data_IF_874546354120
#
_entry.id   IF_874546354120
#
_cell.length_a   1.000
_cell.length_b   1.000
_cell.length_c   1.000
_cell.angle_alpha   90.00
_cell.angle_beta   90.00
_cell.angle_gamma   90.00
#
_symmetry.space_group_name_H-M   'P 1'
#
loop_
_entity.id
_entity.type
_entity.pdbx_description
1 polymer ?
#
# COMPACT_ATOMS: atom_id res chain seq x y z
N UNK A 1 12.58 19.24 -2.68
CA UNK A 1 12.44 20.65 -2.97
C UNK A 1 11.26 20.57 -4.30
N UNK A 2 10.50 21.38 -4.41
CA UNK A 2 9.33 20.67 -5.63
C UNK A 2 9.66 21.90 -6.69
N UNK A 3 9.49 21.60 -7.75
CA UNK A 3 9.17 22.70 -9.18
C UNK A 3 8.22 22.03 -9.71
N UNK A 4 7.59 23.64 -10.53
CA UNK A 4 6.41 23.31 -11.59
C UNK A 4 6.80 23.85 -12.61
N UNK A 5 7.01 23.52 -13.90
CA UNK A 5 7.36 23.70 -15.09
C UNK A 5 8.53 24.47 -14.80
N UNK A 6 9.46 23.56 -14.12
CA UNK A 6 10.36 23.57 -14.35
C UNK A 6 11.47 25.08 -13.21
N UNK A 7 10.15 25.88 -12.56
CA UNK A 7 10.33 26.73 -11.56
C UNK A 7 10.44 26.43 -9.99
N UNK A 8 11.04 26.41 -8.92
CA UNK A 8 10.65 26.56 -7.96
C UNK A 8 9.28 26.84 -7.44
N UNK A 9 8.64 26.09 -6.79
CA UNK A 9 6.67 25.96 -6.46
C UNK A 9 6.86 26.24 -5.04
N UNK A 10 7.14 28.00 -4.34
CA UNK A 10 6.26 27.71 -2.55
C UNK A 10 4.75 27.53 -2.81
N UNK A 11 4.45 27.10 -1.42
CA UNK A 11 2.80 26.93 -1.36
C UNK A 11 1.95 28.27 -1.85
N UNK A 12 0.99 27.67 -2.69
CA UNK A 12 0.16 28.85 -3.31
C UNK A 12 -0.97 29.24 -1.90
N UNK A 13 -0.58 30.36 -2.05
CA UNK A 13 -2.02 30.71 -0.93
C UNK A 13 -3.28 30.86 -1.40
N UNK A 14 -3.60 30.50 -2.58
CA UNK A 14 -5.03 30.07 -3.03
C UNK A 14 -5.25 28.38 -2.36
N UNK A 15 -4.45 27.35 -2.44
CA UNK A 15 -4.67 26.44 -2.02
C UNK A 15 -5.20 26.26 -0.62
N UNK A 16 -6.29 25.92 -0.34
CA UNK A 16 -6.85 25.71 0.63
C UNK A 16 -6.16 24.15 1.41
N UNK A 17 -5.04 24.19 1.70
CA UNK A 17 -5.16 22.76 2.04
C UNK A 17 -4.98 22.14 3.53
N UNK A 18 -5.78 21.12 3.86
CA UNK A 18 -5.76 21.02 5.52
C UNK A 18 -4.38 20.37 5.49
N UNK A 19 -4.40 20.41 6.96
CA UNK A 19 -3.19 20.02 7.56
C UNK A 19 -2.32 18.70 7.39
N UNK A 20 -2.98 17.86 6.97
CA UNK A 20 -2.44 16.28 6.34
C UNK A 20 -1.67 16.96 4.93
N UNK A 21 -2.48 18.06 4.58
CA UNK A 21 -1.82 18.10 2.99
C UNK A 21 -0.53 19.15 2.96
N UNK A 22 -1.01 19.82 3.99
CA UNK A 22 0.46 20.76 4.37
C UNK A 22 1.40 20.54 4.49
N UNK A 23 1.77 19.02 5.63
CA UNK A 23 2.67 18.29 6.22
C UNK A 23 3.17 17.62 4.78
N UNK A 24 1.88 16.99 4.02
CA UNK A 24 3.05 16.24 2.83
C UNK A 24 3.20 17.07 1.42
N UNK A 25 2.79 18.38 1.56
CA UNK A 25 3.69 19.04 0.78
C UNK A 25 5.10 19.72 1.67
N UNK A 26 5.11 20.33 2.56
CA UNK A 26 6.27 20.47 3.75
C UNK A 26 7.51 19.44 3.47
N UNK A 27 7.02 17.88 3.52
CA UNK A 27 7.41 16.86 3.43
C UNK A 27 8.25 16.52 1.83
N UNK A 28 7.60 16.97 0.64
CA UNK A 28 7.96 17.18 -0.48
C UNK A 28 9.07 18.21 -0.63
N UNK A 29 8.91 19.28 -0.29
CA UNK A 29 9.43 20.24 0.18
C UNK A 29 11.00 20.41 0.49
N UNK A 30 11.26 19.69 1.35
CA UNK A 30 12.00 19.34 2.66
C UNK A 30 12.55 18.32 2.10
N UNK A 31 12.42 17.20 1.13
CA UNK A 31 12.98 16.39 0.71
C UNK A 31 14.29 16.41 0.27
N UNK A 32 15.36 15.64 -0.07
CA UNK A 32 16.78 15.82 -0.33
C UNK A 32 16.86 16.36 -1.91
N UNK A 33 15.63 15.32 -2.73
CA UNK A 33 15.21 15.25 -3.94
C UNK A 33 14.59 15.99 -4.53
N UNK A 34 14.62 16.34 -5.86
CA UNK A 34 13.42 17.24 -6.83
C UNK A 34 12.38 16.53 -7.52
N UNK A 35 11.58 17.58 -6.82
CA UNK A 35 10.20 16.71 -6.87
C UNK A 35 9.48 17.69 -8.09
N UNK A 36 9.63 17.22 -9.22
CA UNK A 36 9.07 18.01 -10.61
C UNK A 36 8.08 17.64 -11.39
N UNK A 37 7.18 18.93 -11.60
CA UNK A 37 5.71 18.40 -12.46
C UNK A 37 5.60 19.66 -13.42
N UNK A 38 5.33 18.81 -14.42
CA UNK A 38 4.31 19.56 -15.45
C UNK A 38 3.29 20.87 -15.23
N UNK A 39 2.38 20.78 -14.33
CA UNK A 39 1.87 21.71 -13.83
C UNK A 39 1.82 21.29 -12.51
N UNK A 40 0.84 22.72 -11.90
CA UNK A 40 0.39 22.48 -10.27
C UNK A 40 -0.70 21.51 -10.26
N UNK A 41 -1.79 21.09 -10.80
CA UNK A 41 -2.40 20.35 -10.96
C UNK A 41 -2.04 19.08 -10.58
N UNK A 42 -0.75 18.88 -11.22
CA UNK A 42 -0.11 17.37 -10.94
C UNK A 42 0.21 17.20 -9.71
N UNK A 43 1.15 18.45 -8.70
CA UNK A 43 1.52 18.65 -7.82
C UNK A 43 0.23 18.04 -6.47
N UNK A 44 -0.81 19.07 -7.02
CA UNK A 44 -2.06 18.67 -5.98
C UNK A 44 -2.69 17.42 -6.36
N UNK A 45 -2.64 16.71 -7.53
CA UNK A 45 -3.09 15.55 -7.64
C UNK A 45 -2.41 14.28 -6.40
N UNK A 46 -0.99 14.89 -6.50
CA UNK A 46 -0.38 13.79 -5.85
C UNK A 46 -0.35 14.04 -3.92
N UNK A 47 -0.31 15.42 -3.65
CA UNK A 47 -0.59 15.72 -2.75
C UNK A 47 -2.36 15.06 -1.80
N UNK A 48 -3.35 14.93 -2.64
CA UNK A 48 -4.44 15.11 -2.44
C UNK A 48 -4.07 13.38 -2.28
N UNK A 49 -3.93 12.33 -3.26
CA UNK A 49 -3.82 11.14 -3.54
C UNK A 49 -2.68 9.95 -2.18
N UNK A 50 -1.66 10.77 -1.56
CA UNK A 50 -1.01 10.78 -0.47
C UNK A 50 -1.98 10.71 0.69
N UNK A 51 -3.07 11.83 0.76
CA UNK A 51 -3.70 12.28 1.79
C UNK A 51 -4.90 11.00 1.99
N UNK A 52 -5.43 10.88 0.79
CA UNK A 52 -6.19 9.25 0.63
C UNK A 52 -5.54 8.48 1.28
N UNK A 53 -4.25 8.13 0.45
CA UNK A 53 -3.65 6.50 1.47
C UNK A 53 -3.23 6.33 2.76
N UNK A 54 -3.19 7.63 3.09
CA UNK A 54 -3.17 7.83 4.66
C UNK A 54 -4.13 7.44 4.94
N UNK A 55 -5.28 8.27 5.01
CA UNK A 55 -7.17 7.91 5.45
C UNK A 55 -7.45 6.93 5.29
N UNK A 56 -7.12 5.81 3.90
CA UNK A 56 -7.53 4.44 3.98
C UNK A 56 -6.67 3.47 5.09
N UNK A 57 -5.48 4.12 5.37
CA UNK A 57 -4.72 3.53 6.65
C UNK A 57 -5.51 3.61 7.56
N UNK A 58 -5.66 5.17 8.03
CA UNK A 58 -6.09 5.11 9.14
C UNK A 58 -7.75 4.83 9.50
N UNK A 59 -8.76 4.70 7.88
CA UNK A 59 -9.95 4.24 8.00
C UNK A 59 -9.87 2.06 8.41
N UNK A 60 -8.70 1.45 7.73
CA UNK A 60 -8.52 0.08 7.95
C UNK A 60 -8.41 -0.04 8.94
N UNK A 61 -7.79 0.98 9.73
CA UNK A 61 -7.56 0.51 11.30
C UNK A 61 -8.75 0.67 12.18
N UNK A 62 -9.84 1.08 11.82
CA UNK A 62 -10.67 1.48 12.28
C UNK A 62 -11.89 -0.06 11.68
N UNK A 63 -11.88 -0.21 10.47
CA UNK A 63 -12.71 -0.84 10.32
C UNK A 63 -13.20 -2.61 11.10
N UNK A 64 -12.54 -2.93 11.56
CA UNK A 64 -12.25 -3.76 12.51
C UNK A 64 -12.18 -5.56 11.65
N UNK A 65 -11.53 -5.20 10.36
CA UNK A 65 -10.53 -6.11 9.65
C UNK A 65 -9.10 -6.18 10.42
N UNK A 66 -8.98 -7.76 10.44
CA UNK A 66 -7.81 -8.39 11.48
C UNK A 66 -6.75 -9.13 10.36
N UNK A 67 -5.46 -8.89 11.24
CA UNK A 67 -4.38 -9.85 10.67
C UNK A 67 -5.04 -11.33 10.20
N UNK A 68 -4.56 -11.41 9.27
CA UNK A 68 -4.40 -13.15 9.25
C UNK A 68 -3.39 -14.15 8.46
N UNK A 69 -2.79 -15.35 8.53
CA UNK A 69 -2.14 -16.16 7.23
C UNK A 69 -3.07 -16.44 6.24
N UNK A 70 -2.45 -16.62 5.39
CA UNK A 70 -3.26 -16.88 4.05
C UNK A 70 -4.01 -17.99 4.16
N UNK A 71 -3.46 -19.08 5.00
CA UNK A 71 -4.27 -20.20 5.01
C UNK A 71 -5.40 -20.17 5.61
N UNK A 72 -6.03 -18.92 6.79
CA UNK A 72 -6.38 -18.92 7.86
C UNK A 72 -7.24 -17.28 7.07
N UNK A 73 -6.92 -16.62 6.11
CA UNK A 73 -7.92 -15.90 5.24
C UNK A 73 -9.35 -15.88 5.36
N UNK A 74 -10.04 -14.57 5.40
CA UNK A 74 -11.60 -15.07 5.62
C UNK A 74 -12.19 -13.39 4.83
N UNK A 75 -13.32 -13.75 4.13
CA UNK A 75 -13.94 -12.26 3.71
C UNK A 75 -15.40 -12.95 3.46
N UNK A 76 -15.94 -11.44 2.90
CA UNK A 76 -17.38 -11.83 2.37
C UNK A 76 -17.50 -12.26 1.19
N UNK A 77 -18.39 -13.17 1.66
CA UNK A 77 -18.71 -14.08 0.25
C UNK A 77 -19.75 -13.70 -0.78
N UNK A 78 -19.86 -12.28 -0.35
CA UNK A 78 -20.80 -12.09 -0.90
C UNK A 78 -20.19 -11.44 -2.44
N UNK A 79 -19.66 -10.65 -2.06
CA UNK A 79 -18.16 -9.88 -3.34
C UNK A 79 -16.98 -10.42 -3.45
N UNK A 80 -16.31 -11.83 -2.69
CA UNK A 80 -15.11 -12.45 -2.89
C UNK A 80 -15.39 -13.91 -2.95
N UNK A 81 -14.46 -14.68 -3.85
CA UNK A 81 -14.67 -15.86 -3.86
C UNK A 81 -13.03 -16.16 -3.09
N UNK A 82 -12.95 -16.94 -1.95
CA UNK A 82 -11.76 -17.29 -1.37
C UNK A 82 -11.34 -18.55 -1.79
N UNK A 83 -10.22 -18.18 -2.67
CA UNK A 83 -8.96 -18.80 -3.55
C UNK A 83 -8.67 -20.42 -2.70
N UNK A 84 -8.41 -21.23 -2.94
CA UNK A 84 -7.12 -22.52 -2.11
C UNK A 84 -6.24 -21.62 -1.52
N UNK A 85 -5.48 -20.92 -2.26
CA UNK A 85 -4.32 -20.17 -1.89
C UNK A 85 -4.27 -19.54 -0.76
N UNK A 86 -5.41 -18.96 -0.51
CA UNK A 86 -5.96 -17.79 0.55
C UNK A 86 -6.06 -16.34 0.42
N UNK A 87 -6.10 -16.13 -1.51
CA UNK A 87 -6.41 -14.83 -2.13
C UNK A 87 -7.91 -14.93 -2.00
N UNK A 88 -8.32 -13.53 -2.41
CA UNK A 88 -9.57 -13.02 -2.76
C UNK A 88 -9.71 -12.81 -4.58
N UNK A 89 -11.09 -13.62 -5.12
CA UNK A 89 -11.01 -13.68 -6.46
C UNK A 89 -12.69 -12.64 -6.64
N UNK A 90 -12.81 -11.50 -7.09
CA UNK A 90 -13.85 -10.99 -7.22
C UNK A 90 -14.84 -11.60 -8.12
N UNK A 91 -16.08 -11.76 -7.62
CA UNK A 91 -16.73 -12.15 -8.31
C UNK A 91 -17.56 -11.44 -9.93
N UNK A 92 -17.82 -12.40 -10.66
CA UNK A 92 -17.86 -11.70 -11.97
C UNK A 92 -19.05 -11.07 -12.26
N UNK A 93 -19.90 -10.78 -10.93
CA UNK A 93 -20.69 -9.65 -11.28
C UNK A 93 -21.07 -8.77 -10.28
N UNK A 94 -19.91 -8.09 -9.87
CA UNK A 94 -19.45 -7.51 -8.30
C UNK A 94 -19.17 -6.30 -9.04
N UNK A 95 -19.18 -4.94 -8.64
CA UNK A 95 -18.56 -4.04 -8.45
C UNK A 95 -17.36 -3.74 -8.37
N UNK A 96 -16.19 -3.74 -8.51
CA UNK A 96 -14.97 -3.31 -7.85
C UNK A 96 -14.94 -2.52 -6.92
N UNK A 97 -15.20 -1.38 -7.06
CA UNK A 97 -15.37 -0.43 -6.09
C UNK A 97 -16.31 -0.71 -4.67
N UNK A 98 -17.41 -1.29 -4.64
CA UNK A 98 -18.39 -1.84 -4.05
C UNK A 98 -17.25 -3.03 -3.04
N UNK A 99 -17.01 -4.14 -3.55
CA UNK A 99 -15.91 -4.57 -2.78
C UNK A 99 -15.50 -4.37 -2.23
N UNK A 100 -14.12 -3.57 -2.97
CA UNK A 100 -13.27 -3.12 -1.80
C UNK A 100 -13.89 -1.73 -0.60
N UNK A 101 -14.79 -1.31 -0.65
CA UNK A 101 -15.60 -0.49 -0.31
C UNK A 101 -16.08 -1.44 1.31
N UNK A 102 -16.72 -2.64 0.80
CA UNK A 102 -17.14 -3.39 1.97
C UNK A 102 -16.55 -4.35 2.62
N UNK A 103 -15.35 -4.17 2.46
CA UNK A 103 -13.80 -3.86 3.78
C UNK A 103 -14.28 -3.31 4.52
N UNK A 104 -14.26 -2.03 4.30
CA UNK A 104 -14.07 -1.12 5.52
C UNK A 104 -15.41 -0.93 5.77
N UNK A 105 -16.69 -1.22 5.36
CA UNK A 105 -17.57 -1.44 5.92
C UNK A 105 -18.16 -2.06 7.16
N UNK A 106 -17.56 -3.60 6.22
CA UNK A 106 -17.96 -4.89 7.30
C UNK A 106 -16.39 -5.68 7.58
N UNK A 107 -15.27 -4.62 7.53
CA UNK A 107 -14.43 -5.38 8.09
C UNK A 107 -14.36 -6.66 9.33
N UNK A 108 -15.07 -6.44 9.85
CA UNK A 108 -15.41 -8.10 10.85
C UNK A 108 -15.50 -9.33 9.90
N UNK A 109 -16.02 -9.53 8.65
CA UNK A 109 -16.11 -10.13 7.81
C UNK A 109 -15.15 -10.83 6.98
N UNK A 110 -13.52 -9.69 7.25
CA UNK A 110 -12.42 -9.98 6.70
C UNK A 110 -11.22 -10.30 7.67
N UNK A 111 -10.15 -11.23 7.07
CA UNK A 111 -9.07 -11.23 7.59
C UNK A 111 -8.11 -11.95 6.85
N UNK A 112 -7.10 -11.22 6.42
CA UNK A 112 -6.08 -11.14 5.46
C UNK A 112 -4.48 -10.50 5.82
N UNK A 113 -3.52 -10.81 5.31
CA UNK A 113 -1.94 -10.65 5.30
C UNK A 113 -2.26 -9.13 5.20
N UNK A 114 -0.52 -8.57 5.49
CA UNK A 114 0.05 -6.75 5.50
C UNK A 114 0.03 -6.73 4.06
N UNK A 115 0.12 -7.59 3.22
CA UNK A 115 0.87 -7.02 1.51
C UNK A 115 -0.79 -7.23 0.86
N UNK A 116 -1.69 -7.79 0.99
CA UNK A 116 -2.99 -7.76 0.53
C UNK A 116 -3.21 -6.65 1.48
N UNK A 117 -3.54 -6.31 2.35
CA UNK A 117 -4.05 -5.07 2.92
C UNK A 117 -3.29 -3.59 2.89
N UNK A 118 -1.97 -3.48 2.52
CA UNK A 118 -1.13 -2.54 1.59
C UNK A 118 -1.69 -2.44 -0.44
N UNK A 119 -2.10 -3.01 -0.45
CA UNK A 119 -2.83 -3.46 -2.15
C UNK A 119 -4.45 -2.96 -1.75
N UNK A 120 -5.36 -3.27 -1.05
CA UNK A 120 -6.58 -2.32 -0.39
C UNK A 120 -6.39 -1.32 0.10
N UNK A 121 -5.54 -0.66 0.52
CA UNK A 121 -4.95 0.72 0.74
C UNK A 121 -5.23 1.69 -0.23
N UNK A 122 -4.37 1.14 -1.11
CA UNK A 122 -3.92 1.49 -2.39
C UNK A 122 -5.20 1.79 -3.32
N UNK A 123 -6.21 0.73 -3.56
CA UNK A 123 -7.41 0.71 -4.06
C UNK A 123 -8.39 1.23 -3.69
N UNK A 124 -8.02 1.67 -2.29
CA UNK A 124 -9.30 2.65 -1.93
C UNK A 124 -8.82 4.15 -2.00
N UNK A 125 -7.73 4.18 -1.73
CA UNK A 125 -7.30 5.71 -1.97
C UNK A 125 -7.48 5.87 -3.48
N UNK A 126 -7.28 4.94 -4.40
CA UNK A 126 -8.07 5.25 -5.59
C UNK A 126 -9.17 5.54 -6.09
N UNK A 127 -10.10 4.91 -5.45
CA UNK A 127 -11.60 5.52 -4.88
C UNK A 127 -11.69 6.61 -4.84
N UNK A 128 -11.55 7.11 -3.30
CA UNK A 128 -11.18 8.43 -2.81
C UNK A 128 -10.53 9.91 -3.76
N UNK A 129 -9.70 8.72 -4.52
CA UNK A 129 -9.43 10.62 -5.50
C UNK A 129 -9.94 10.31 -6.89
N UNK A 130 -9.98 9.15 -7.53
CA UNK A 130 -11.13 9.16 -8.76
C UNK A 130 -12.20 8.74 -8.75
N UNK A 131 -13.05 8.43 -7.87
CA UNK A 131 -14.45 8.09 -7.96
C UNK A 131 -14.72 6.37 -8.25
N UNK A 132 -15.58 6.22 -7.55
CA UNK A 132 -15.93 4.92 -8.49
C UNK A 132 -16.02 4.46 -9.65
N UNK A 133 -17.03 5.08 -10.45
CA UNK A 133 -17.29 5.28 -11.69
C UNK A 133 -15.55 4.55 -12.64
N UNK A 134 -14.93 5.43 -12.31
CA UNK A 134 -13.59 5.44 -13.02
C UNK A 134 -12.80 3.99 -12.24
N UNK A 135 -12.85 3.83 -10.72
CA UNK A 135 -12.77 2.80 -10.63
C UNK A 135 -12.90 1.34 -11.08
N UNK A 136 -14.10 1.52 -11.22
CA UNK A 136 -15.38 0.24 -11.77
C UNK A 136 -14.64 -0.09 -13.28
N UNK A 137 -14.60 0.75 -14.13
CA UNK A 137 -14.14 1.22 -15.20
C UNK A 137 -12.66 0.62 -15.85
N UNK A 138 -11.47 0.71 -14.70
CA UNK A 138 -10.63 -0.08 -14.82
C UNK A 138 -9.90 -1.24 -14.21
N UNK A 139 -10.65 -1.35 -13.26
CA UNK A 139 -9.97 -2.15 -12.17
C UNK A 139 -11.16 -3.57 -12.19
N UNK A 140 -11.72 -4.10 -13.04
CA UNK A 140 -12.68 -4.95 -13.48
C UNK A 140 -12.12 -6.57 -13.05
N UNK A 141 -10.79 -6.70 -12.89
CA UNK A 141 -10.64 -8.25 -12.52
C UNK A 141 -9.54 -8.47 -11.03
N UNK A 142 -10.15 -7.80 -10.29
CA UNK A 142 -9.53 -7.81 -9.06
C UNK A 142 -9.41 -9.49 -8.08
N UNK A 143 -8.03 -9.57 -8.04
CA UNK A 143 -7.56 -10.49 -6.92
C UNK A 143 -6.57 -10.52 -6.24
N UNK A 144 -7.04 -10.12 -5.06
CA UNK A 144 -6.17 -9.86 -3.72
C UNK A 144 -5.46 -11.14 -3.40
N UNK A 145 -4.49 -10.92 -3.69
CA UNK A 145 -3.11 -11.94 -3.07
C UNK A 145 -2.21 -11.20 -2.78
N UNK A 146 -1.55 -10.70 -1.41
CA UNK A 146 0.18 -10.36 -1.80
C UNK A 146 0.18 -9.15 -1.93
N UNK A 147 1.39 -9.20 -3.03
CA UNK A 147 1.52 -7.87 -3.86
C UNK A 147 0.75 -7.74 -5.35
N UNK A 148 -0.02 -8.57 -5.58
CA UNK A 148 -0.17 -9.27 -6.53
C UNK A 148 -1.67 -7.93 -6.82
N UNK A 149 -1.17 -6.80 -7.97
CA UNK A 149 -2.32 -6.11 -7.88
C UNK A 149 -2.78 -5.69 -9.76
N UNK A 150 -3.14 -4.96 -10.01
CA UNK A 150 -3.76 -4.96 -11.37
C UNK A 150 -2.98 -3.80 -11.89
N UNK A 151 -2.59 -3.88 -13.19
CA UNK A 151 -1.28 -3.02 -13.76
C UNK A 151 -2.03 -1.60 -13.54
N UNK A 152 -3.40 -1.30 -13.53
CA UNK A 152 -3.35 0.30 -14.22
C UNK A 152 -3.39 1.14 -12.40
N UNK A 153 -2.89 0.07 -11.05
CA UNK A 153 -2.85 0.88 -10.42
C UNK A 153 -1.14 1.06 -10.39
N UNK A 154 -0.39 0.65 -11.08
CA UNK A 154 0.85 1.77 -11.52
C UNK A 154 1.99 1.69 -10.58
N UNK A 155 2.40 0.95 -9.93
CA UNK A 155 2.97 0.88 -8.78
C UNK A 155 4.63 0.64 -8.83
N UNK A 156 5.69 1.14 -8.21
CA UNK A 156 7.04 1.44 -8.22
C UNK A 156 7.36 1.17 -6.98
N UNK A 157 8.47 -0.07 -6.82
CA UNK A 157 9.61 -0.09 -5.78
C UNK A 157 10.97 0.50 -6.05
N UNK A 158 11.30 1.21 -5.08
CA UNK A 158 12.72 1.40 -4.85
C UNK A 158 13.42 1.56 -3.59
N UNK A 159 14.81 1.62 -4.06
CA UNK A 159 15.59 1.82 -2.24
C UNK A 159 15.70 3.36 -2.22
N UNK A 160 15.59 4.41 -1.46
CA UNK A 160 15.60 6.18 -1.03
C UNK A 160 15.85 5.93 0.08
N UNK A 161 16.13 6.97 0.69
CA UNK A 161 17.54 7.88 1.69
C UNK A 161 16.32 8.67 2.64
N UNK A 162 15.11 8.88 2.21
CA UNK A 162 14.29 9.30 2.59
C UNK A 162 12.41 8.55 2.64
N UNK A 163 11.59 8.99 3.14
CA UNK A 163 10.32 8.41 3.15
C UNK A 163 8.96 9.81 3.21
N UNK A 164 8.11 9.88 2.36
CA UNK A 164 7.08 10.72 2.39
C UNK A 164 5.83 9.92 2.48
N UNK A 165 5.40 11.41 3.46
CA UNK A 165 3.84 10.19 3.90
C UNK A 165 2.83 9.80 2.89
N UNK A 166 2.56 8.74 3.29
CA UNK A 166 1.81 7.76 2.39
C UNK A 166 2.57 6.87 1.22
N UNK A 167 3.68 6.72 1.75
CA UNK A 167 4.48 5.84 1.28
C UNK A 167 4.46 4.53 2.08
N UNK A 168 4.31 3.35 1.18
CA UNK A 168 4.58 2.32 1.96
C UNK A 168 6.20 1.69 2.10
N UNK A 169 6.58 1.59 3.12
CA UNK A 169 7.90 1.31 3.69
C UNK A 169 7.57 -0.55 4.23
N UNK A 170 9.11 -0.86 4.52
CA UNK A 170 9.04 -2.14 4.94
C UNK A 170 9.60 -2.00 6.58
N UNK A 171 9.53 -2.51 7.72
CA UNK A 171 10.55 -2.93 8.39
C UNK A 171 10.68 -4.41 8.60
N UNK A 172 11.89 -4.63 8.75
CA UNK A 172 12.51 -6.16 7.81
C UNK A 172 12.89 -6.67 10.17
N UNK A 173 12.67 -8.03 10.00
CA UNK A 173 13.40 -8.52 11.42
C UNK A 173 13.72 -9.53 10.55
N UNK A 174 15.06 -9.56 10.71
CA UNK A 174 16.02 -10.72 9.73
C UNK A 174 15.95 -12.05 10.96
N UNK A 175 15.76 -12.08 12.08
CA UNK A 175 16.06 -13.43 13.05
C UNK A 175 14.22 -13.64 13.58
N UNK A 176 13.57 -13.50 12.74
CA UNK A 176 12.35 -13.72 12.84
C UNK A 176 12.13 -15.67 13.62
N UNK A 177 11.15 -15.56 14.28
CA UNK A 177 10.96 -17.17 14.66
C UNK A 177 10.42 -17.68 13.62
N UNK A 178 11.36 -19.52 13.38
CA UNK A 178 10.60 -20.13 12.27
C UNK A 178 8.99 -20.51 12.65
N UNK A 179 8.34 -20.30 14.15
CA UNK A 179 7.65 -20.62 14.23
C UNK A 179 6.12 -19.61 14.19
N UNK A 180 6.62 -18.49 14.01
CA UNK A 180 5.86 -17.43 13.93
C UNK A 180 6.29 -15.88 13.13
N UNK A 181 6.38 -17.18 11.43
CA UNK A 181 7.13 -16.77 10.17
C UNK A 181 6.15 -15.43 9.37
N UNK A 182 5.34 -14.87 9.63
CA UNK A 182 4.13 -13.86 10.07
C UNK A 182 5.05 -12.33 10.69
N UNK A 183 5.89 -12.90 11.01
CA UNK A 183 6.60 -12.01 11.84
C UNK A 183 7.99 -11.38 11.62
N UNK A 184 8.34 -12.05 9.84
CA UNK A 184 9.31 -11.13 9.29
C UNK A 184 9.63 -10.12 9.08
N UNK A 185 8.62 -9.28 9.33
CA UNK A 185 8.67 -8.03 9.05
C UNK A 185 7.43 -7.34 8.84
N UNK A 186 6.72 -5.97 8.38
CA UNK A 186 5.96 -5.50 8.79
C UNK A 186 6.11 -4.55 7.25
N UNK A 187 4.98 -4.79 6.45
CA UNK A 187 4.28 -3.54 5.50
C UNK A 187 3.85 -2.20 6.05
N UNK A 188 4.37 -1.17 5.89
CA UNK A 188 3.60 0.20 6.61
C UNK A 188 3.30 1.33 6.14
N UNK A 189 2.00 1.61 5.92
CA UNK A 189 1.80 3.37 5.45
C UNK A 189 2.54 4.12 6.58
N UNK A 190 3.13 5.10 5.77
CA UNK A 190 3.11 6.19 6.26
C UNK A 190 3.05 7.33 6.59
N UNK A 191 2.63 7.61 7.60
CA UNK A 191 1.28 8.70 8.14
C UNK A 191 1.78 10.42 8.33
N UNK A 192 3.19 10.04 8.70
CA UNK A 192 4.20 11.63 9.01
C UNK A 192 4.17 11.09 10.26
N UNK A 193 4.96 12.37 10.62
CA UNK A 193 5.23 12.58 12.22
C UNK A 193 5.63 10.97 12.86
N UNK A 194 6.37 10.69 12.57
CA UNK A 194 6.89 9.18 12.75
C UNK A 194 5.54 8.02 13.22
N UNK A 195 5.06 8.03 12.68
CA UNK A 195 3.73 7.38 12.76
C UNK A 195 3.32 6.47 11.67
N UNK A 196 3.05 5.11 11.79
CA UNK A 196 2.85 4.00 10.92
C UNK A 196 2.08 3.30 11.08
N UNK A 197 1.27 2.98 9.87
CA UNK A 197 0.33 1.86 10.22
C UNK A 197 0.67 0.81 9.32
N UNK A 198 1.08 -0.48 10.22
CA UNK A 198 0.92 -1.74 10.06
C UNK A 198 -0.12 -2.46 10.18
N UNK A 199 -0.39 -2.95 9.03
CA UNK A 199 -1.87 -4.60 9.11
C UNK A 199 -1.87 -5.44 9.91
N UNK A 200 -2.40 -5.39 11.56
CA UNK A 200 -1.92 -6.57 12.20
C UNK A 200 -1.20 -5.90 13.64
N UNK A 201 -0.05 -4.64 13.20
CA UNK A 201 0.36 -3.60 14.20
C UNK A 201 -0.39 -2.88 14.76
N UNK A 202 -1.43 -2.37 14.32
CA UNK A 202 -2.07 -1.02 14.60
C UNK A 202 -1.07 0.04 14.09
N UNK A 203 -1.80 1.41 14.29
CA UNK A 203 -0.67 2.58 14.57
C UNK A 203 0.48 2.60 15.44
N UNK A 204 2.03 2.86 14.98
CA UNK A 204 2.91 2.72 16.28
C UNK A 204 3.98 3.59 15.31
N UNK A 205 5.03 4.39 16.25
CA UNK A 205 6.09 4.66 16.01
C UNK A 205 7.05 3.57 15.54
N UNK A 206 8.44 4.20 14.74
CA UNK A 206 9.22 3.09 13.95
C UNK A 206 9.65 2.39 15.36
N UNK A 207 10.02 3.04 16.62
CA UNK A 207 10.73 2.20 17.42
C UNK A 207 9.80 0.70 18.23
N UNK A 208 8.40 1.42 18.46
CA UNK A 208 7.38 0.25 18.96
C UNK A 208 7.13 -0.66 17.87
N UNK A 209 7.62 -0.73 16.24
CA UNK A 209 7.31 -1.43 15.56
C UNK A 209 8.14 -2.81 15.62
N UNK A 210 9.75 -1.39 15.91
CA UNK A 210 11.07 -2.61 15.84
C UNK A 210 10.85 -3.18 17.21
N UNK A 211 10.58 -2.84 18.48
CA UNK A 211 10.32 -3.79 19.18
C UNK A 211 9.21 -5.04 19.20
N UNK A 212 8.38 -4.39 18.85
CA UNK A 212 7.33 -5.81 18.89
C UNK A 212 7.68 -6.74 17.81
N UNK A 213 8.62 -6.65 16.57
CA UNK A 213 9.18 -7.53 16.13
C UNK A 213 10.28 -8.15 16.49
N UNK A 214 11.46 -7.19 17.46
CA UNK A 214 11.77 -8.03 18.55
C UNK A 214 11.61 -8.77 19.24
N UNK A 215 10.41 -8.49 19.95
CA UNK A 215 10.07 -9.51 20.53
C UNK A 215 9.11 -11.11 19.93
N UNK A 216 9.68 -11.44 18.31
CA UNK A 216 9.30 -12.39 17.89
C UNK A 216 10.29 -13.29 17.25
N UNK A 217 11.57 -12.52 17.67
CA UNK A 217 12.99 -13.45 17.28
C UNK A 217 13.24 -14.66 17.93
N UNK A 218 14.28 -15.59 16.63
CA UNK A 218 14.16 -16.65 17.64
C UNK A 218 15.03 -16.05 18.82
N UNK A 219 15.07 -17.67 19.47
CA UNK A 219 15.69 -17.63 20.97
C UNK A 219 17.42 -17.01 20.78
N UNK A 220 17.80 -16.30 21.96
CA UNK A 220 19.72 -16.29 21.80
C UNK A 220 19.84 -15.13 20.66
N UNK A 221 19.11 -14.32 19.91
CA UNK A 221 18.97 -13.39 18.40
C UNK A 221 19.45 -11.75 19.18
N UNK A 222 20.52 -11.66 18.22
CA UNK A 222 21.23 -10.05 19.12
C UNK A 222 21.13 -9.56 17.71
N UNK A 223 20.21 -9.60 16.70
CA UNK A 223 20.25 -9.39 15.42
C UNK A 223 19.00 -8.49 15.54
N UNK A 224 18.88 -7.30 16.12
CA UNK A 224 17.79 -6.29 16.23
C UNK A 224 16.70 -6.30 14.42
N UNK A 225 15.77 -5.87 14.81
CA UNK A 225 14.33 -5.78 13.59
C UNK A 225 14.98 -4.29 13.13
N UNK A 226 14.82 -3.93 11.68
CA UNK A 226 15.16 -2.49 11.42
C UNK A 226 13.78 -2.13 10.26
N UNK A 227 14.17 -0.83 10.44
CA UNK A 227 13.34 -0.20 9.06
C UNK A 227 14.51 -0.27 8.01
N UNK A 228 13.75 -0.63 6.44
CA UNK A 228 14.58 -0.94 5.53
C UNK A 228 14.65 0.11 4.63
N UNK A 229 15.19 0.89 3.95
CA UNK A 229 15.40 1.78 2.56
C UNK A 229 14.08 1.64 1.78
N UNK A 230 13.40 0.81 1.70
CA UNK A 230 12.60 0.40 0.55
C UNK A 230 11.36 0.97 0.60
N UNK A 231 11.12 2.01 -0.13
CA UNK A 231 10.04 2.53 -0.72
C UNK A 231 9.31 2.04 -1.95
N UNK A 232 8.13 1.85 -1.35
CA UNK A 232 7.06 1.57 -2.23
C UNK A 232 5.82 2.41 -2.55
N UNK A 233 5.09 3.00 -3.61
CA UNK A 233 4.32 4.11 -3.99
C UNK A 233 3.64 3.82 -5.12
N UNK A 234 2.82 4.54 -5.67
CA UNK A 234 2.12 4.76 -6.80
C UNK A 234 3.05 5.84 -7.89
N UNK A 235 2.73 5.67 -9.10
CA UNK A 235 2.92 6.68 -10.29
C UNK A 235 2.25 7.36 -10.38
N UNK A 236 2.15 8.49 -9.32
CA UNK A 236 1.28 9.74 -9.18
C UNK A 236 0.72 10.12 -10.33
N UNK A 237 1.81 10.26 -11.59
CA UNK A 237 1.59 10.94 -12.96
C UNK A 237 1.04 10.11 -13.77
N UNK A 238 0.90 8.68 -13.84
CA UNK A 238 -0.02 8.08 -14.69
C UNK A 238 -1.10 7.66 -14.10
N UNK A 239 -1.18 7.90 -12.77
CA UNK A 239 -2.71 7.62 -12.35
C UNK A 239 -3.38 8.61 -12.47
N UNK A 240 -3.29 9.99 -12.66
CA UNK A 240 -3.85 10.78 -13.08
C UNK A 240 -4.55 11.11 -14.41
N UNK A 241 -3.90 10.01 -15.51
CA UNK A 241 -3.82 9.99 -16.65
C UNK A 241 -4.29 8.99 -17.32
N UNK A 242 -5.71 9.50 -17.58
CA UNK A 242 -6.62 7.67 -18.61
C UNK A 242 -6.01 7.12 -19.21
N UNK A 243 -5.18 8.15 -20.16
CA UNK A 243 -4.65 7.50 -21.64
C UNK A 243 -3.04 6.02 -21.24
N UNK A 244 -3.04 6.61 -20.04
CA UNK A 244 -2.44 5.55 -19.69
C UNK A 244 -2.69 3.90 -18.95
N UNK A 245 -3.69 4.12 -18.62
CA UNK A 245 -4.89 2.95 -18.22
C UNK A 245 -5.27 1.95 -19.31
N UNK A 246 -4.76 0.79 -18.92
CA UNK A 246 -5.67 -0.36 -20.34
C UNK A 246 -6.34 -1.35 -19.38
N UNK A 247 -7.61 -1.04 -19.25
CA UNK A 247 -8.66 -1.76 -18.52
C UNK A 247 -8.56 -2.73 -19.02
N UNK A 248 -8.50 -3.68 -18.54
CA UNK A 248 -8.40 -5.55 -18.20
C UNK A 248 -7.39 -6.11 -19.70
N UNK A 249 -6.24 -5.39 -19.98
CA UNK A 249 -5.73 -5.78 -20.84
C UNK A 249 -4.98 -6.69 -20.91
N UNK A 250 -4.12 -7.06 -19.70
CA UNK A 250 -2.64 -7.27 -19.05
C UNK A 250 -3.28 -7.18 -17.58
N UNK A 251 -3.55 -8.61 -17.36
CA UNK A 251 -3.55 -9.15 -15.76
C UNK A 251 -1.79 -9.46 -15.53
N UNK A 252 -0.95 -9.14 -14.47
CA UNK A 252 0.32 -9.20 -13.97
C UNK A 252 -0.13 -11.32 -13.45
N UNK A 253 0.77 -11.85 -14.18
CA UNK A 253 1.12 -13.48 -13.94
C UNK A 253 1.14 -13.18 -11.63
N UNK A 254 -0.23 -14.11 -11.77
CA UNK A 254 -0.21 -14.17 -9.82
C UNK A 254 0.93 -15.97 -9.51
N UNK A 255 1.30 -14.89 -8.41
CA UNK A 255 2.47 -16.37 -7.99
C UNK A 255 2.16 -16.32 -6.44
N UNK A 256 1.41 -17.57 -6.29
CA UNK A 256 0.88 -18.42 -4.78
C UNK A 256 2.40 -18.84 -4.23
N UNK A 257 2.75 -17.14 -3.57
CA UNK A 257 4.11 -17.93 -2.84
C UNK A 257 3.98 -18.45 -1.39
N UNK A 258 2.66 -18.02 -0.76
CA UNK A 258 2.45 -18.45 -0.01
C UNK A 258 3.32 -17.86 1.58
N UNK A 259 3.97 -16.62 1.44
CA UNK A 259 4.77 -15.95 2.47
C UNK A 259 4.13 -14.86 2.94
N UNK A 260 3.55 -14.74 3.94
CA UNK A 260 3.06 -13.40 4.73
C UNK A 260 3.98 -12.60 4.46
N UNK A 261 3.24 -11.08 4.91
CA UNK A 261 4.54 -9.77 5.33
C UNK A 261 5.78 -10.02 4.62
N UNK A 262 5.26 -9.99 2.95
CA UNK A 262 6.57 -10.31 2.13
C UNK A 262 6.27 -8.91 1.60
N UNK A 263 7.80 -7.68 2.07
CA UNK A 263 8.13 -7.30 1.32
C UNK A 263 7.86 -6.55 -0.13
N UNK A 264 7.26 -5.87 -0.92
CA UNK A 264 7.24 -5.93 -2.39
C UNK A 264 8.08 -5.84 -3.19
N UNK A 265 9.63 -5.97 -2.93
CA UNK A 265 10.83 -6.02 -3.44
C UNK A 265 11.04 -7.81 -3.47
N UNK A 266 10.81 -8.75 -2.75
CA UNK A 266 10.74 -10.17 -2.62
C UNK A 266 9.78 -10.47 -3.32
N UNK A 267 8.53 -10.15 -3.30
CA UNK A 267 7.70 -10.54 -4.24
C UNK A 267 8.01 -10.02 -5.64
N UNK A 268 8.69 -9.15 -6.39
CA UNK A 268 9.16 -8.87 -7.51
C UNK A 268 10.16 -9.99 -8.17
N UNK A 269 11.34 -10.21 -6.80
CA UNK A 269 12.12 -11.55 -7.15
C UNK A 269 11.20 -12.85 -7.71
N UNK A 270 10.40 -13.19 -6.78
CA UNK A 270 9.37 -14.52 -7.11
C UNK A 270 8.71 -14.35 -8.39
N UNK A 271 8.31 -13.00 -8.82
CA UNK A 271 7.64 -12.84 -10.48
C UNK A 271 8.71 -12.69 -11.60
N UNK A 272 9.90 -12.27 -11.12
CA UNK A 272 10.99 -12.62 -12.00
C UNK A 272 11.36 -13.82 -12.24
N UNK A 273 11.66 -15.28 -11.43
CA UNK A 273 11.88 -16.14 -11.07
C UNK A 273 10.76 -17.25 -11.90
N UNK A 274 9.73 -16.94 -11.90
CA UNK A 274 8.76 -17.53 -12.30
C UNK A 274 8.05 -17.16 -13.81
N UNK A 275 8.39 -15.90 -14.06
CA UNK A 275 8.16 -15.75 -15.99
C UNK A 275 9.31 -15.82 -16.65
N UNK A 276 10.66 -16.29 -15.91
CA UNK A 276 11.81 -17.18 -16.74
C UNK A 276 11.91 -18.89 -16.83
N UNK A 277 10.59 -19.37 -16.17
CA UNK A 277 10.26 -20.53 -16.37
C UNK A 277 9.61 -20.82 -17.52
#
# INVERSE_FOLDING_TARGET
MIQVSGRPFPLPASWDLNETEKMIFQSLQDAPGLYSYPSGRGLYFEIKFRKNIIDSAREMKASEAIFSSFLRSRCNDQYWEKTNAGGFLLKANVNPADAILDIYQNGALYAFECATACVIVLYHATIKSMGKTFFNTYFQNLYLYSWHTDDDLKIHTFYGDHFLPGDIIYFNNPDFSPTTPWFRGVNAVVLGNDQFFGHGFVIKNADEMIETLNRKRKPDSDKSAYLTNLVTRPVFSQLGNSSTLQSGRYTQPVIHHNKNSLCRAHYLIYLRQYLNQ
#
